data_IF_092814112612
#
_entry.id   IF_092814112612
#
_cell.length_a   1.000
_cell.length_b   1.000
_cell.length_c   1.000
_cell.angle_alpha   90.00
_cell.angle_beta   90.00
_cell.angle_gamma   90.00
#
_symmetry.space_group_name_H-M   'P 1'
#
loop_
_entity.id
_entity.type
_entity.pdbx_description
1 polymer ?
#
# COMPACT_ATOMS: atom_id res chain seq x y z
N UNK A 1 -10.83 12.42 -8.53
CA UNK A 1 -10.13 13.02 -8.19
C UNK A 1 -9.44 13.54 -6.90
N UNK A 2 -9.33 12.64 -6.31
CA UNK A 2 -9.48 12.93 -4.75
C UNK A 2 -8.65 14.23 -3.90
N UNK A 3 -9.38 15.13 -3.19
CA UNK A 3 -8.93 16.24 -2.64
C UNK A 3 -7.75 16.28 -1.90
N UNK A 4 -6.76 17.32 -2.52
CA UNK A 4 -5.64 17.56 -1.55
C UNK A 4 -5.52 18.81 -0.70
N UNK A 5 -6.16 18.19 0.64
CA UNK A 5 -6.51 19.17 1.71
C UNK A 5 -5.69 19.39 2.74
N UNK A 6 -4.43 18.40 2.74
CA UNK A 6 -3.57 18.24 3.71
C UNK A 6 -2.32 18.91 3.48
N UNK A 7 -1.45 19.69 4.05
CA UNK A 7 -0.08 20.31 4.05
C UNK A 7 0.98 19.58 4.29
N UNK A 8 2.12 18.70 3.94
CA UNK A 8 3.43 18.03 4.04
C UNK A 8 4.71 19.02 4.22
N UNK A 9 4.91 20.11 5.41
CA UNK A 9 5.98 20.84 5.03
C UNK A 9 7.46 20.08 5.45
N UNK A 10 8.45 20.62 4.53
CA UNK A 10 9.45 19.26 4.46
C UNK A 10 10.84 20.68 4.77
N UNK A 11 11.92 20.38 5.56
CA UNK A 11 13.10 21.06 5.18
C UNK A 11 13.88 20.30 4.37
N UNK A 12 15.27 21.01 3.63
CA UNK A 12 15.74 20.54 2.94
C UNK A 12 17.54 21.14 3.15
N UNK A 13 18.23 20.62 2.85
CA UNK A 13 19.56 20.94 2.59
C UNK A 13 19.62 21.51 0.66
N UNK A 14 20.57 22.70 0.77
CA UNK A 14 20.55 23.15 -1.22
C UNK A 14 21.42 21.39 -1.50
N UNK A 15 22.00 20.97 -1.22
CA UNK A 15 22.04 19.51 -2.03
C UNK A 15 21.53 18.56 -2.19
N UNK A 16 20.36 18.73 -0.65
CA UNK A 16 18.95 17.53 -1.19
C UNK A 16 17.93 17.95 -1.78
N UNK A 17 17.81 19.53 -2.43
CA UNK A 17 16.86 20.47 -3.34
C UNK A 17 17.64 20.35 -4.36
N UNK A 18 18.37 20.52 -4.75
CA UNK A 18 19.15 20.44 -6.31
C UNK A 18 19.32 19.08 -6.67
N UNK A 19 19.11 17.89 -5.91
CA UNK A 19 19.08 16.30 -6.40
C UNK A 19 17.75 15.87 -6.80
N UNK A 20 16.97 16.30 -5.40
CA UNK A 20 15.04 16.60 -5.87
C UNK A 20 14.98 17.32 -7.21
N UNK A 21 15.33 18.45 -7.27
CA UNK A 21 14.74 18.90 -8.65
C UNK A 21 15.43 18.34 -10.08
N UNK A 22 16.62 18.22 -10.25
CA UNK A 22 16.83 17.27 -11.00
C UNK A 22 16.42 15.76 -11.11
N UNK A 23 15.70 15.21 -10.08
CA UNK A 23 15.01 14.18 -10.60
C UNK A 23 13.85 14.66 -11.03
N UNK A 24 13.39 15.62 -10.64
CA UNK A 24 11.81 15.82 -10.67
C UNK A 24 11.83 16.21 -12.81
N UNK A 25 13.08 17.01 -12.83
CA UNK A 25 13.34 17.15 -14.10
C UNK A 25 12.74 15.68 -15.22
N UNK A 26 14.07 14.45 -14.85
CA UNK A 26 14.28 13.89 -15.56
C UNK A 26 12.81 12.81 -15.57
N UNK A 27 11.63 13.01 -14.31
CA UNK A 27 10.85 12.45 -14.51
C UNK A 27 9.23 13.07 -15.07
N UNK A 28 9.73 14.25 -16.00
CA UNK A 28 9.21 15.85 -16.64
C UNK A 28 7.85 15.84 -15.03
N UNK A 29 8.21 15.74 -14.03
CA UNK A 29 7.21 15.97 -12.90
C UNK A 29 7.54 17.08 -12.12
N UNK A 30 6.79 17.85 -10.95
CA UNK A 30 7.30 18.80 -10.58
C UNK A 30 7.76 18.46 -9.15
N UNK A 31 8.53 19.14 -8.59
CA UNK A 31 9.24 18.60 -7.39
C UNK A 31 8.13 18.51 -6.40
N UNK A 32 7.06 18.39 -5.85
CA UNK A 32 6.84 18.52 -4.98
C UNK A 32 5.54 17.34 -5.47
N UNK A 33 5.62 17.18 -6.89
CA UNK A 33 4.97 15.93 -7.48
C UNK A 33 5.96 14.68 -7.32
N UNK A 34 6.93 14.78 -7.35
CA UNK A 34 7.75 13.76 -7.67
C UNK A 34 8.41 13.69 -6.27
N UNK A 35 8.74 14.36 -5.52
CA UNK A 35 8.74 13.67 -3.57
C UNK A 35 7.46 12.64 -2.99
N UNK A 36 6.48 13.22 -3.19
CA UNK A 36 4.81 12.96 -3.19
C UNK A 36 4.77 11.14 -3.54
N UNK A 37 5.10 11.18 -4.37
CA UNK A 37 4.85 10.16 -5.42
C UNK A 37 6.01 8.94 -4.70
N UNK A 38 7.11 9.48 -5.12
CA UNK A 38 8.47 8.53 -4.16
C UNK A 38 8.02 8.05 -2.91
N UNK A 39 7.43 9.54 -2.01
CA UNK A 39 7.14 8.91 -0.27
C UNK A 39 6.05 8.36 -0.42
N UNK A 40 5.31 7.90 -1.17
CA UNK A 40 3.84 7.10 -1.27
C UNK A 40 4.77 5.92 -1.65
N UNK A 41 4.82 5.66 -2.69
CA UNK A 41 5.87 4.46 -3.35
C UNK A 41 6.35 3.89 -2.02
N UNK A 42 7.47 4.61 -1.51
CA UNK A 42 8.46 4.19 0.03
C UNK A 42 7.69 3.50 0.87
N UNK A 43 6.31 4.30 1.06
CA UNK A 43 5.75 4.09 2.34
C UNK A 43 4.64 2.76 1.62
N UNK A 44 4.33 2.36 1.30
CA UNK A 44 3.46 1.12 0.14
C UNK A 44 4.64 0.57 0.55
N UNK A 45 6.20 -0.19 -0.08
CA UNK A 45 6.63 -0.62 0.37
C UNK A 45 7.02 -1.15 1.25
N UNK A 46 7.04 -0.52 2.77
CA UNK A 46 7.69 -0.17 4.12
C UNK A 46 6.18 -0.78 4.51
N UNK A 47 5.14 -0.47 4.40
CA UNK A 47 3.80 -1.33 4.87
C UNK A 47 3.86 -2.66 4.48
N UNK A 48 3.89 -2.82 2.95
CA UNK A 48 3.71 -4.45 2.13
C UNK A 48 5.21 -5.20 2.64
N UNK A 49 6.18 -4.37 3.91
CA UNK A 49 6.86 -5.72 4.22
C UNK A 49 6.77 -5.64 5.54
N UNK A 50 5.76 -4.88 5.98
CA UNK A 50 5.55 -5.14 7.32
C UNK A 50 4.91 -6.33 7.96
N UNK A 51 5.78 -7.58 8.88
CA UNK A 51 5.46 -8.51 9.17
C UNK A 51 4.53 -9.05 10.29
N UNK A 52 4.69 -7.62 10.97
CA UNK A 52 4.18 -8.01 12.82
C UNK A 52 3.25 -6.80 12.69
N UNK A 53 1.89 -7.33 13.00
CA UNK A 53 0.89 -6.37 13.52
C UNK A 53 0.54 -7.07 14.77
N UNK A 54 0.92 -5.50 15.55
CA UNK A 54 0.70 -5.68 17.03
C UNK A 54 -0.74 -5.04 17.79
N UNK A 55 -1.57 -5.35 17.97
CA UNK A 55 -2.72 -5.24 18.00
C UNK A 55 -3.06 -4.99 19.44
N UNK A 56 -3.74 -3.98 20.15
CA UNK A 56 -4.24 -3.60 21.77
C UNK A 56 -5.50 -4.63 22.02
N UNK A 57 -5.30 -4.91 23.35
CA UNK A 57 -6.35 -6.23 23.86
C UNK A 57 -8.07 -6.41 23.25
N UNK A 58 -8.26 -5.20 22.73
CA UNK A 58 -9.49 -4.90 22.09
C UNK A 58 -9.51 -5.56 21.07
N UNK A 59 -8.47 -5.23 20.09
CA UNK A 59 -8.50 -5.69 18.87
C UNK A 59 -7.96 -7.23 18.96
N UNK A 60 -7.19 -7.83 19.57
CA UNK A 60 -6.98 -8.80 19.80
C UNK A 60 -8.11 -9.94 20.21
N UNK A 61 -8.75 -9.55 21.03
CA UNK A 61 -9.96 -10.56 21.10
C UNK A 61 -10.86 -10.71 20.16
N UNK A 62 -11.26 -9.48 19.53
CA UNK A 62 -11.66 -9.82 17.55
C UNK A 62 -11.22 -10.42 16.88
N UNK A 63 -9.92 -10.04 17.22
CA UNK A 63 -9.70 -11.29 16.05
C UNK A 63 -9.31 -12.69 16.34
N UNK A 64 -9.44 -12.98 18.11
CA UNK A 64 -9.86 -14.33 18.38
C UNK A 64 -11.41 -14.76 18.19
N UNK A 65 -12.03 -13.63 18.38
CA UNK A 65 -13.68 -13.73 17.88
C UNK A 65 -13.98 -14.64 16.58
N UNK A 66 -13.15 -13.74 15.34
CA UNK A 66 -13.30 -13.68 14.25
C UNK A 66 -12.39 -15.32 13.73
N UNK A 67 -11.53 -15.33 14.43
CA UNK A 67 -10.54 -16.76 14.18
C UNK A 67 -11.39 -18.32 14.49
N UNK A 68 -12.36 -17.53 15.81
CA UNK A 68 -13.23 -18.98 16.09
C UNK A 68 -14.28 -19.40 15.07
N UNK A 69 -14.81 -18.49 14.28
CA UNK A 69 -16.02 -18.65 13.30
C UNK A 69 -15.39 -19.15 11.77
N UNK A 70 -16.02 -20.39 11.23
CA UNK A 70 -15.51 -20.67 10.28
C UNK A 70 -15.83 -19.97 9.07
N UNK A 71 -14.75 -19.62 7.85
CA UNK A 71 -14.84 -18.64 7.55
C UNK A 71 -15.46 -18.62 5.93
N UNK A 72 -16.03 -18.10 5.48
CA UNK A 72 -16.80 -17.87 4.56
C UNK A 72 -15.93 -17.62 3.00
N UNK A 73 -16.15 -19.09 2.04
CA UNK A 73 -15.10 -18.79 0.96
C UNK A 73 -15.64 -18.79 -0.26
N UNK A 74 -17.38 -18.32 -0.13
CA UNK A 74 -18.07 -18.25 -1.54
C UNK A 74 -17.40 -16.92 -2.37
N UNK A 75 -16.93 -15.80 -1.66
CA UNK A 75 -16.98 -14.69 -2.59
C UNK A 75 -15.06 -15.17 -2.95
N UNK A 76 -14.28 -15.74 -2.57
CA UNK A 76 -13.17 -16.38 -2.84
C UNK A 76 -13.32 -17.23 -4.00
N UNK A 77 -13.90 -18.33 -3.84
CA UNK A 77 -14.13 -19.18 -4.40
C UNK A 77 -14.98 -18.41 -6.21
N UNK A 78 -15.37 -17.65 -6.15
CA UNK A 78 -16.22 -16.44 -7.22
C UNK A 78 -14.84 -15.88 -7.98
N UNK A 79 -13.94 -15.12 -7.09
CA UNK A 79 -12.43 -14.39 -7.22
C UNK A 79 -11.93 -15.39 -8.46
N UNK A 80 -11.67 -16.88 -7.72
CA UNK A 80 -10.51 -17.45 -8.11
C UNK A 80 -11.30 -18.48 -9.50
N UNK A 81 -12.24 -18.22 -9.71
CA UNK A 81 -13.54 -19.03 -10.87
C UNK A 81 -13.24 -17.72 -12.46
N UNK A 82 -13.25 -16.78 -12.01
CA UNK A 82 -12.77 -15.29 -12.81
C UNK A 82 -11.47 -15.42 -13.87
N UNK A 83 -11.38 -15.16 -15.20
CA UNK A 83 -10.44 -14.94 -16.09
C UNK A 83 -9.31 -14.29 -15.05
N UNK A 84 -8.11 -14.78 -14.87
CA UNK A 84 -7.05 -13.88 -14.50
C UNK A 84 -6.71 -13.51 -15.06
N UNK A 85 -6.26 -11.89 -15.28
CA UNK A 85 -5.11 -11.61 -15.96
C UNK A 85 -3.52 -11.73 -16.46
N UNK A 86 -3.75 -13.03 -15.62
CA UNK A 86 -2.41 -13.63 -16.01
C UNK A 86 -2.53 -15.14 -16.82
N UNK A 87 -3.23 -15.95 -16.95
CA UNK A 87 -4.14 -16.78 -17.20
C UNK A 87 -4.31 -17.86 -16.59
N UNK A 88 -4.85 -18.83 -16.65
CA UNK A 88 -5.32 -20.65 -15.92
C UNK A 88 -3.89 -20.83 -15.27
N UNK A 89 -4.20 -20.98 -13.71
CA UNK A 89 -4.92 -21.57 -12.59
C UNK A 89 -4.54 -21.92 -11.22
N UNK A 90 -5.75 -20.84 -10.69
CA UNK A 90 -5.39 -21.32 -9.28
C UNK A 90 -6.61 -21.85 -8.92
N UNK A 91 -6.03 -23.15 -8.40
CA UNK A 91 -7.10 -24.05 -7.77
C UNK A 91 -7.31 -23.85 -6.20
N UNK A 92 -8.19 -23.17 -5.49
CA UNK A 92 -8.59 -23.27 -3.91
C UNK A 92 -8.96 -24.36 -3.45
N UNK A 93 -8.15 -25.30 -2.97
CA UNK A 93 -8.96 -26.52 -1.50
C UNK A 93 -9.75 -27.30 -2.55
N UNK A 94 -9.03 -28.47 -2.75
CA UNK A 94 -9.63 -30.14 -3.02
C UNK A 94 -10.19 -30.65 -1.75
#
# INVERSE_FOLDING_TARGET
MAVKDRRLNLRTSSVQEECLRRAAEVTNSSVSQFVLESAVERAARVLADQRLFVLGMDDFSRVEELLAQPADFSRLGTLFAEETPFGKEFSFGS
#
